data_IF_585763645539
#
_entry.id   IF_585763645539
#
_cell.length_a   1.000
_cell.length_b   1.000
_cell.length_c   1.000
_cell.angle_alpha   90.00
_cell.angle_beta   90.00
_cell.angle_gamma   90.00
#
_symmetry.space_group_name_H-M   'P 1'
#
loop_
_entity.id
_entity.type
_entity.pdbx_description
1 polymer ?
#
# COMPACT_ATOMS: atom_id res chain seq x y z
N UNK A 1 24.90 2.54 -25.69
CA UNK A 1 24.64 2.04 -24.39
C UNK A 1 24.85 3.59 -22.94
N UNK A 2 23.71 3.94 -22.95
CA UNK A 2 23.72 5.21 -22.07
C UNK A 2 24.13 5.04 -20.80
N UNK A 3 25.28 5.00 -20.17
CA UNK A 3 25.50 4.48 -18.91
C UNK A 3 25.35 5.55 -17.91
N UNK A 4 24.38 5.10 -16.59
CA UNK A 4 23.70 6.49 -15.46
C UNK A 4 24.82 5.95 -14.87
N UNK A 5 25.78 6.95 -14.20
CA UNK A 5 26.79 7.04 -13.20
C UNK A 5 25.98 7.06 -11.65
N UNK A 6 26.25 6.36 -10.98
CA UNK A 6 26.00 6.60 -9.12
C UNK A 6 25.45 7.85 -9.00
N UNK A 7 26.92 9.29 -9.11
CA UNK A 7 26.84 10.16 -9.30
C UNK A 7 25.69 11.35 -10.14
N UNK A 8 25.63 10.57 -11.25
CA UNK A 8 23.92 11.23 -11.90
C UNK A 8 22.60 10.55 -11.62
N UNK A 9 22.72 9.71 -10.79
CA UNK A 9 21.44 9.26 -10.40
C UNK A 9 20.89 10.11 -9.04
N UNK A 10 21.88 9.98 -8.33
CA UNK A 10 22.16 10.92 -6.92
C UNK A 10 21.76 12.43 -7.29
N UNK A 11 22.39 13.22 -8.29
CA UNK A 11 21.94 14.28 -8.65
C UNK A 11 20.84 14.60 -9.40
N UNK A 12 20.71 13.77 -10.04
CA UNK A 12 18.83 13.73 -10.88
C UNK A 12 17.93 13.45 -9.74
N UNK A 13 18.22 12.52 -8.75
CA UNK A 13 16.95 12.65 -7.57
C UNK A 13 16.93 14.05 -6.93
N UNK A 14 18.19 14.59 -6.03
CA UNK A 14 18.18 15.81 -5.74
C UNK A 14 18.03 17.44 -6.98
N UNK A 15 17.74 16.79 -7.92
CA UNK A 15 17.92 18.33 -8.84
C UNK A 15 16.08 18.33 -8.96
N UNK A 16 15.60 16.87 -8.89
CA UNK A 16 13.87 16.72 -9.18
C UNK A 16 13.42 16.47 -7.75
N UNK A 17 13.74 16.96 -6.62
CA UNK A 17 13.05 16.38 -5.33
C UNK A 17 12.61 15.19 -5.02
N UNK A 18 13.49 14.16 -5.61
CA UNK A 18 12.88 12.70 -5.56
C UNK A 18 13.62 12.44 -4.72
N UNK A 19 12.32 11.70 -3.16
CA UNK A 19 13.62 11.83 -1.57
C UNK A 19 12.99 9.88 -2.01
N UNK A 20 13.59 9.20 -1.55
CA UNK A 20 13.77 7.68 -0.84
C UNK A 20 12.27 7.54 -0.24
N UNK A 21 11.98 7.99 0.75
CA UNK A 21 10.51 8.44 2.03
C UNK A 21 9.60 9.93 1.74
N UNK A 22 8.79 9.73 1.16
CA UNK A 22 7.73 10.43 0.94
C UNK A 22 6.42 10.37 2.15
N UNK A 23 7.00 11.14 3.24
CA UNK A 23 6.18 11.26 4.37
C UNK A 23 4.76 12.03 4.63
N UNK A 24 5.01 13.06 2.98
CA UNK A 24 3.83 14.25 2.75
C UNK A 24 3.39 13.69 1.27
N UNK A 25 3.29 12.55 0.36
CA UNK A 25 2.94 12.17 -0.44
C UNK A 25 1.52 12.94 -0.93
N UNK A 26 0.76 13.44 -0.27
CA UNK A 26 -0.62 14.29 -0.85
C UNK A 26 0.02 15.69 -0.87
N UNK A 27 0.51 15.96 -0.85
CA UNK A 27 1.05 17.80 -0.77
C UNK A 27 2.13 17.43 -2.10
N UNK A 28 2.56 16.67 -2.51
CA UNK A 28 3.10 16.47 -4.24
C UNK A 28 2.82 17.44 -5.11
N UNK A 29 3.16 18.17 -5.70
CA UNK A 29 2.63 18.35 -6.77
C UNK A 29 3.06 18.02 -7.97
N UNK A 30 1.10 17.53 -8.31
CA UNK A 30 0.76 16.33 -9.62
C UNK A 30 1.67 17.48 -10.66
N UNK A 31 1.38 16.52 -11.90
CA UNK A 31 2.02 17.08 -13.04
C UNK A 31 0.17 18.13 -13.43
N UNK A 32 0.25 19.43 -14.44
CA UNK A 32 -1.23 19.73 -14.52
C UNK A 32 -2.33 19.22 -14.91
N UNK A 33 -1.77 18.17 -15.63
CA UNK A 33 -2.97 17.38 -16.38
C UNK A 33 -3.71 16.08 -15.43
N UNK A 34 -2.67 15.45 -14.21
CA UNK A 34 -2.82 14.60 -13.41
C UNK A 34 -3.71 15.46 -12.15
N UNK A 35 -3.63 16.64 -11.88
CA UNK A 35 -3.86 17.25 -10.80
C UNK A 35 -5.44 17.55 -11.10
N UNK A 36 -5.89 17.68 -12.32
CA UNK A 36 -7.30 17.68 -12.87
C UNK A 36 -7.54 16.32 -12.97
N UNK A 37 -7.46 15.52 -13.25
CA UNK A 37 -7.44 14.27 -13.23
C UNK A 37 -8.05 13.80 -12.03
N UNK A 38 -7.35 14.13 -10.47
CA UNK A 38 -7.86 13.56 -9.46
C UNK A 38 -8.48 14.42 -8.71
N UNK A 39 -8.65 15.83 -9.26
CA UNK A 39 -10.01 16.36 -9.09
C UNK A 39 -10.98 15.80 -9.28
N UNK A 40 -11.32 15.31 -10.67
CA UNK A 40 -12.52 14.90 -11.24
C UNK A 40 -13.20 13.66 -10.59
N UNK A 41 -11.80 13.19 -10.40
CA UNK A 41 -11.77 11.48 -9.29
C UNK A 41 -12.72 12.02 -7.90
N UNK A 42 -12.61 12.74 -7.26
CA UNK A 42 -12.80 13.41 -5.90
C UNK A 42 -14.38 13.57 -5.92
N UNK A 43 -14.35 14.69 -6.84
CA UNK A 43 -16.06 15.05 -7.41
C UNK A 43 -16.73 14.43 -7.58
N UNK A 44 -16.49 12.98 -8.58
CA UNK A 44 -17.12 11.84 -8.87
C UNK A 44 -17.34 11.13 -7.52
N UNK A 45 -16.62 10.96 -6.61
CA UNK A 45 -16.55 10.05 -5.44
C UNK A 45 -17.37 10.71 -4.50
N UNK A 46 -17.40 11.74 -4.18
CA UNK A 46 -18.07 12.74 -3.51
C UNK A 46 -19.71 12.48 -4.28
N UNK A 47 -20.11 13.05 -5.32
CA UNK A 47 -20.96 12.98 -5.89
C UNK A 47 -21.73 11.32 -5.84
N UNK A 48 -21.14 10.60 -5.92
CA UNK A 48 -21.28 9.34 -6.01
C UNK A 48 -22.10 9.15 -4.33
N UNK A 49 -20.94 8.72 -3.70
CA UNK A 49 -21.70 9.10 -2.21
C UNK A 49 -22.92 9.91 -1.77
N UNK A 50 -22.96 10.87 -2.30
CA UNK A 50 -24.06 11.98 -1.94
C UNK A 50 -25.87 11.04 -2.86
N UNK A 51 -24.97 11.20 -4.18
CA UNK A 51 -26.21 10.78 -5.26
C UNK A 51 -27.16 9.26 -4.46
N UNK A 52 -26.29 8.14 -4.02
CA UNK A 52 -26.74 6.52 -3.63
C UNK A 52 -26.93 7.03 -1.98
N UNK A 53 -26.54 8.01 -1.48
CA UNK A 53 -27.27 8.22 -0.01
C UNK A 53 -26.06 6.91 1.02
N UNK A 54 -24.92 6.69 0.55
CA UNK A 54 -24.04 5.68 0.54
C UNK A 54 -23.72 5.75 2.17
N UNK A 55 -24.29 5.00 3.22
CA UNK A 55 -23.50 5.02 4.70
C UNK A 55 -21.85 4.81 4.52
N UNK A 56 -21.16 5.17 5.71
CA UNK A 56 -19.76 5.40 5.70
C UNK A 56 -19.47 3.98 5.71
N UNK A 57 -20.29 2.71 6.08
CA UNK A 57 -19.91 1.37 6.48
C UNK A 57 -19.99 0.45 4.64
N UNK A 58 -20.38 1.41 3.72
CA UNK A 58 -20.18 1.07 2.60
C UNK A 58 -19.61 1.56 1.38
N UNK A 59 -19.14 2.70 2.60
CA UNK A 59 -17.11 3.15 1.24
C UNK A 59 -16.24 2.50 1.52
N UNK A 60 -15.62 1.93 1.13
CA UNK A 60 -14.23 0.73 1.13
C UNK A 60 -13.47 1.51 0.47
N UNK A 61 -12.06 1.70 0.79
CA UNK A 61 -10.91 1.17 -0.46
C UNK A 61 -10.53 -0.03 0.13
N UNK A 62 -9.43 -0.77 -0.89
CA UNK A 62 -9.11 -1.82 -1.44
C UNK A 62 -7.70 -1.91 -2.13
N UNK A 63 -7.03 -2.18 -1.78
CA UNK A 63 -5.20 -2.15 -2.25
C UNK A 63 -4.69 -3.61 -1.79
N UNK A 64 -3.74 -4.28 -2.99
CA UNK A 64 -2.95 -5.24 -2.69
C UNK A 64 -1.36 -4.62 -2.41
N UNK A 65 -0.63 -5.98 -1.07
CA UNK A 65 0.93 -5.19 -0.63
C UNK A 65 1.18 -6.93 -1.49
N UNK A 66 1.75 -6.55 -2.38
CA UNK A 66 2.91 -7.74 -2.65
C UNK A 66 3.90 -8.01 -1.52
N UNK A 67 3.94 -9.38 -1.30
CA UNK A 67 5.36 -9.39 -0.61
C UNK A 67 6.58 -10.56 -1.03
N UNK A 68 7.61 -10.11 -1.25
CA UNK A 68 8.21 -11.12 -2.32
C UNK A 68 9.67 -11.66 -1.49
N UNK A 69 10.25 -12.80 -1.31
CA UNK A 69 11.26 -13.40 -0.47
C UNK A 69 12.25 -13.62 -1.87
N UNK A 70 13.57 -13.33 -1.49
CA UNK A 70 14.45 -13.39 -2.10
C UNK A 70 15.62 -14.95 -1.16
N UNK A 71 15.27 -15.95 -1.84
CA UNK A 71 15.65 -17.42 -1.39
C UNK A 71 17.22 -16.87 -1.29
N UNK A 72 18.04 -16.40 -2.37
CA UNK A 72 19.65 -16.12 -2.16
C UNK A 72 20.02 -15.52 -0.74
N UNK A 73 19.35 -14.51 -0.28
CA UNK A 73 19.65 -13.45 0.55
C UNK A 73 19.56 -14.29 1.66
N UNK A 74 18.27 -15.34 1.61
CA UNK A 74 17.64 -16.17 3.04
C UNK A 74 18.55 -17.19 2.86
N UNK A 75 18.99 -17.72 2.25
CA UNK A 75 19.78 -19.02 2.09
C UNK A 75 21.26 -18.42 2.51
N UNK A 76 22.04 -17.10 2.43
CA UNK A 76 23.21 -17.19 2.57
C UNK A 76 23.84 -16.47 4.04
N UNK A 77 24.96 -16.68 4.24
CA UNK A 77 25.77 -16.46 4.94
C UNK A 77 25.42 -15.34 6.37
N UNK A 78 24.00 -14.68 6.35
CA UNK A 78 23.33 -14.30 7.65
C UNK A 78 23.55 -12.81 7.33
N UNK A 79 24.38 -11.97 6.62
CA UNK A 79 25.06 -10.82 6.74
C UNK A 79 23.98 -9.72 6.21
N UNK A 80 22.91 -10.13 5.24
CA UNK A 80 22.57 -9.36 4.80
C UNK A 80 20.57 -10.20 4.24
N UNK A 81 20.24 -10.92 5.19
CA UNK A 81 19.17 -11.45 5.53
C UNK A 81 17.58 -10.80 6.02
N UNK A 82 18.04 -9.82 6.95
CA UNK A 82 17.58 -8.37 6.95
C UNK A 82 16.74 -7.93 5.55
N UNK A 83 17.23 -8.26 4.82
CA UNK A 83 16.90 -7.58 3.48
C UNK A 83 16.07 -8.38 2.57
N UNK A 84 15.56 -10.03 2.66
CA UNK A 84 15.38 -11.11 2.10
C UNK A 84 13.93 -10.51 2.28
N UNK A 85 12.89 -10.23 2.88
CA UNK A 85 11.86 -9.55 2.61
C UNK A 85 12.14 -8.49 2.13
N UNK A 86 11.14 -8.17 0.86
CA UNK A 86 10.78 -7.23 -0.02
C UNK A 86 9.47 -6.74 -0.10
N UNK A 87 8.64 -5.49 -0.13
CA UNK A 87 7.58 -5.55 -0.48
C UNK A 87 7.57 -4.68 -2.20
N UNK A 88 8.72 -4.27 -2.89
CA UNK A 88 8.95 -4.27 -4.60
C UNK A 88 9.59 -5.03 -4.94
N UNK A 89 9.58 -6.00 -5.93
CA UNK A 89 10.65 -7.30 -6.43
C UNK A 89 10.01 -7.62 -7.75
N UNK A 90 10.90 -8.13 -8.62
CA UNK A 90 10.99 -8.41 -10.04
C UNK A 90 10.45 -10.02 -10.25
N UNK A 91 9.23 -10.35 -10.19
CA UNK A 91 9.00 -11.60 -10.62
C UNK A 91 7.72 -12.15 -9.78
N UNK A 92 7.40 -12.99 -9.20
CA UNK A 92 5.99 -13.35 -8.75
C UNK A 92 6.20 -13.24 -7.25
N UNK A 93 5.16 -13.22 -6.69
CA UNK A 93 5.06 -12.19 -5.54
C UNK A 93 5.24 -14.11 -4.27
N UNK A 94 5.61 -14.10 -3.16
CA UNK A 94 5.99 -15.06 -1.69
C UNK A 94 3.72 -14.79 -1.63
N UNK A 95 3.73 -13.79 -1.55
CA UNK A 95 2.42 -13.48 -0.59
C UNK A 95 1.56 -12.36 -1.45
N UNK A 96 0.61 -12.03 -1.63
CA UNK A 96 -0.49 -11.09 -2.15
C UNK A 96 -1.59 -10.57 -0.55
N UNK A 97 -1.40 -10.09 -0.22
CA UNK A 97 -2.46 -9.36 0.76
C UNK A 97 -3.37 -8.01 0.32
N UNK A 98 -4.58 -8.44 -0.11
CA UNK A 98 -5.66 -7.72 -0.10
C UNK A 98 -6.31 -6.96 1.11
N UNK A 99 -5.77 -5.79 1.18
CA UNK A 99 -6.21 -4.70 2.11
C UNK A 99 -7.56 -4.18 1.81
N UNK A 100 -8.57 -4.15 3.36
CA UNK A 100 -9.85 -3.12 2.76
C UNK A 100 -10.49 -2.15 4.31
N UNK A 101 -10.08 -1.03 4.10
CA UNK A 101 -10.68 0.05 5.16
C UNK A 101 -11.71 0.59 4.88
N UNK A 102 -12.96 0.93 5.82
CA UNK A 102 -14.36 1.61 5.54
C UNK A 102 -14.15 3.01 6.18
N UNK A 103 -15.44 3.48 5.62
CA UNK A 103 -14.72 5.27 5.68
C UNK A 103 -15.50 5.43 6.99
N UNK A 104 -16.37 4.41 7.66
CA UNK A 104 -16.75 4.70 8.94
C UNK A 104 -15.40 4.05 10.23
N UNK A 105 -14.57 3.53 9.69
CA UNK A 105 -13.43 3.67 10.53
C UNK A 105 -12.51 2.45 10.40
N UNK A 106 -13.59 0.98 10.15
CA UNK A 106 -13.85 -0.12 10.41
C UNK A 106 -12.80 -0.76 9.37
N UNK A 107 -12.23 -1.75 9.53
CA UNK A 107 -10.88 -2.82 9.16
C UNK A 107 -11.74 -4.25 8.89
N UNK A 108 -11.97 -4.39 7.34
CA UNK A 108 -12.47 -5.79 7.01
C UNK A 108 -11.47 -6.83 7.32
N UNK A 109 -11.83 -8.00 7.40
CA UNK A 109 -10.60 -9.43 6.94
C UNK A 109 -9.71 -9.15 5.88
N UNK A 110 -8.36 -9.36 6.32
CA UNK A 110 -7.76 -9.39 4.92
C UNK A 110 -7.49 -10.81 4.28
N UNK A 111 -7.56 -10.43 3.08
CA UNK A 111 -7.57 -11.56 2.51
C UNK A 111 -5.69 -11.98 2.09
N UNK A 112 -5.31 -12.85 2.91
CA UNK A 112 -3.59 -13.21 2.06
C UNK A 112 -4.33 -14.73 1.30
N UNK A 113 -3.34 -14.28 -0.15
CA UNK A 113 -2.75 -15.73 -0.71
C UNK A 113 -1.53 -15.92 -0.93
N UNK A 114 -1.49 -16.86 0.05
CA UNK A 114 0.60 -17.36 -0.32
C UNK A 114 0.60 -18.42 -1.31
N UNK A 115 1.76 -18.47 -1.73
CA UNK A 115 2.12 -19.01 -3.41
C UNK A 115 2.85 -20.47 -2.44
N UNK A 116 2.59 -21.68 -3.09
CA UNK A 116 2.38 -22.72 -2.65
C UNK A 116 2.11 -23.55 -1.59
N UNK A 117 1.70 -24.36 -1.56
CA UNK A 117 1.34 -25.32 -0.12
C UNK A 117 1.58 -25.14 0.67
N UNK A 118 1.68 -24.96 2.09
CA UNK A 118 2.37 -24.57 3.39
C UNK A 118 2.60 -26.27 4.05
N UNK A 119 3.72 -26.81 4.31
CA UNK A 119 3.76 -28.52 5.12
C UNK A 119 4.78 -28.02 6.10
N UNK A 120 4.07 -28.25 7.54
CA UNK A 120 2.95 -28.41 7.31
C UNK A 120 2.35 -27.01 7.65
N UNK A 121 0.60 -26.84 7.38
CA UNK A 121 -0.19 -26.13 7.61
C UNK A 121 0.36 -25.25 8.76
N UNK A 122 -0.43 -24.17 8.49
CA UNK A 122 -0.18 -23.16 9.32
C UNK A 122 -0.78 -23.22 10.81
N UNK A 123 -0.33 -23.38 12.06
CA UNK A 123 -0.57 -23.77 13.23
C UNK A 123 -1.89 -22.99 13.99
N UNK A 124 -2.11 -21.72 13.31
CA UNK A 124 -2.91 -21.14 13.67
C UNK A 124 -2.99 -19.92 12.66
N UNK A 125 -4.43 -19.36 12.13
CA UNK A 125 -4.77 -18.23 11.19
C UNK A 125 -5.07 -17.16 12.46
N UNK A 126 -4.93 -15.65 12.71
CA UNK A 126 -5.85 -14.97 13.36
C UNK A 126 -7.11 -14.48 12.63
N UNK A 127 -7.97 -14.32 13.20
CA UNK A 127 -9.42 -14.25 12.43
C UNK A 127 -10.20 -13.02 11.91
N UNK A 128 -9.03 -12.13 11.82
CA UNK A 128 -9.17 -10.67 10.99
C UNK A 128 -8.18 -11.16 9.73
N UNK A 129 -7.89 -12.50 9.26
CA UNK A 129 -7.48 -12.82 8.06
C UNK A 129 -7.99 -14.17 7.63
N UNK A 130 -8.18 -14.14 5.97
CA UNK A 130 -8.88 -15.17 5.02
C UNK A 130 -7.23 -15.60 4.62
N UNK A 131 -6.67 -16.49 4.95
CA UNK A 131 -5.43 -17.43 4.40
C UNK A 131 -6.00 -18.13 3.15
N UNK A 132 -5.89 -17.79 1.80
CA UNK A 132 -5.92 -18.84 1.08
C UNK A 132 -4.21 -19.43 0.18
N UNK A 133 -4.27 -20.56 0.21
CA UNK A 133 -3.03 -21.05 -0.24
C UNK A 133 -2.96 -22.11 -1.45
N UNK A 134 -2.48 -21.27 -2.93
CA UNK A 134 -2.37 -22.27 -4.20
C UNK A 134 -1.27 -22.39 -3.81
N UNK A 135 -0.82 -23.38 -5.11
CA UNK A 135 1.08 -24.00 -5.73
C UNK A 135 1.24 -23.49 -6.52
N UNK A 136 0.74 -22.59 -7.50
CA UNK A 136 1.10 -21.63 -8.15
C UNK A 136 0.22 -20.40 -8.13
N UNK A 137 0.49 -20.30 -6.96
CA UNK A 137 -0.62 -18.86 -6.57
C UNK A 137 -1.45 -18.21 -7.02
N UNK A 138 -2.03 -17.49 -6.96
CA UNK A 138 -3.13 -16.89 -7.48
C UNK A 138 -2.58 -15.73 -9.04
N UNK A 139 -3.49 -15.54 -9.72
CA UNK A 139 -3.83 -14.30 -10.88
C UNK A 139 -4.77 -13.77 -9.94
N UNK A 140 -4.26 -12.15 -10.71
CA UNK A 140 -4.92 -11.18 -9.92
C UNK A 140 -6.43 -11.23 -10.12
N UNK A 141 -6.77 -11.47 -11.38
CA UNK A 141 -8.84 -11.89 -11.57
C UNK A 141 -9.18 -13.09 -10.55
N UNK A 142 -8.58 -13.98 -9.70
CA UNK A 142 -8.46 -14.89 -8.73
C UNK A 142 -8.59 -14.20 -7.65
N UNK A 143 -7.54 -13.52 -7.19
CA UNK A 143 -7.37 -12.58 -6.12
C UNK A 143 -8.60 -11.57 -5.83
N UNK A 144 -8.82 -11.12 -6.78
CA UNK A 144 -10.41 -10.02 -6.27
C UNK A 144 -11.45 -10.97 -6.60
N UNK A 145 -11.51 -12.33 -7.00
CA UNK A 145 -12.79 -12.88 -6.47
C UNK A 145 -13.17 -13.53 -5.92
N UNK A 146 -11.47 -14.05 -5.12
CA UNK A 146 -11.74 -15.08 -4.02
C UNK A 146 -11.99 -13.85 -2.77
N UNK A 147 -11.50 -12.59 -3.19
CA UNK A 147 -11.41 -11.68 -1.90
C UNK A 147 -12.88 -11.03 -1.90
N UNK A 148 -13.70 -10.44 -3.26
CA UNK A 148 -15.35 -10.70 -3.26
C UNK A 148 -15.94 -11.55 -3.13
N UNK A 149 -15.96 -12.80 -3.22
CA UNK A 149 -16.34 -13.90 -2.27
C UNK A 149 -16.29 -14.00 -0.98
N UNK A 150 -14.93 -13.74 0.28
CA UNK A 150 -14.75 -14.36 1.27
C UNK A 150 -14.77 -13.06 1.64
N UNK A 151 -14.96 -11.98 1.34
CA UNK A 151 -14.59 -10.54 2.47
C UNK A 151 -15.83 -9.74 2.00
N UNK A 152 -15.87 -8.92 0.84
CA UNK A 152 -17.10 -8.17 0.40
C UNK A 152 -18.44 -8.19 0.95
N UNK A 153 -18.72 -9.72 -0.01
CA UNK A 153 -20.18 -10.15 0.18
C UNK A 153 -20.68 -10.66 1.42
N UNK A 154 -19.72 -11.15 2.53
CA UNK A 154 -19.94 -11.24 3.89
C UNK A 154 -20.52 -9.92 4.86
N UNK A 155 -19.76 -8.91 4.05
CA UNK A 155 -19.17 -7.31 4.88
C UNK A 155 -21.24 -7.34 4.39
N UNK A 156 -21.58 -6.79 3.03
CA UNK A 156 -22.62 -6.46 2.88
C UNK A 156 -23.99 -7.26 3.21
N UNK A 157 -23.92 -8.72 3.20
CA UNK A 157 -24.84 -9.67 3.57
C UNK A 157 -25.24 -9.14 5.11
N UNK A 158 -24.50 -8.96 5.69
CA UNK A 158 -24.42 -8.93 7.40
C UNK A 158 -25.17 -7.34 7.73
N UNK A 159 -25.44 -6.50 6.44
CA UNK A 159 -25.77 -5.39 6.89
C UNK A 159 -27.09 -5.28 5.92
N UNK A 160 -27.17 -5.92 4.65
CA UNK A 160 -28.57 -6.22 4.04
C UNK A 160 -29.48 -6.97 4.59
N UNK A 161 -29.28 -7.84 5.76
CA UNK A 161 -30.26 -8.65 6.31
C UNK A 161 -31.38 -7.22 7.62
N UNK A 162 -31.09 -6.13 7.41
CA UNK A 162 -32.59 -5.34 8.08
C UNK A 162 -33.15 -4.34 7.46
N UNK A 163 -33.27 -4.43 5.77
CA UNK A 163 -33.92 -3.90 5.56
C UNK A 163 -35.00 -4.90 4.10
N UNK A 164 -36.10 -4.71 4.44
CA UNK A 164 -36.99 -5.36 4.13
C UNK A 164 -37.29 -4.67 2.57
N UNK A 165 -36.40 -4.15 1.85
CA UNK A 165 -36.70 -3.74 0.28
C UNK A 165 -35.81 -4.67 -0.55
N UNK A 166 -36.24 -5.07 -1.93
CA UNK A 166 -35.59 -5.89 -2.89
C UNK A 166 -34.48 -5.86 -3.80
N UNK A 167 -34.27 -4.55 -3.03
CA UNK A 167 -32.77 -3.81 -3.52
C UNK A 167 -31.32 -4.45 -3.27
N UNK A 168 -30.19 -5.38 -3.74
CA UNK A 168 -28.88 -5.21 -2.75
C UNK A 168 -28.97 -4.61 -2.25
N UNK A 169 -27.88 -4.42 -1.37
CA UNK A 169 -27.08 -2.65 -0.73
C UNK A 169 -26.25 -2.52 -1.87
N UNK A 170 -25.61 -1.81 -2.38
CA UNK A 170 -24.99 -1.24 -3.24
C UNK A 170 -23.66 -0.31 -1.73
N UNK A 171 -22.49 -0.64 -2.36
CA UNK A 171 -21.48 0.11 -2.10
C UNK A 171 -20.24 0.22 -2.55
N UNK A 172 -19.30 1.37 -2.73
CA UNK A 172 -18.68 1.81 -3.32
C UNK A 172 -17.47 1.38 -2.96
N UNK A 173 -16.58 0.96 -3.80
CA UNK A 173 -14.72 0.70 -3.88
C UNK A 173 -14.20 1.81 -4.50
N UNK A 174 -13.40 2.13 -3.61
CA UNK A 174 -12.11 3.05 -4.12
C UNK A 174 -10.71 1.83 -3.92
N UNK A 175 -10.39 2.07 -5.76
CA UNK A 175 -9.21 1.41 -6.10
C UNK A 175 -8.59 1.95 -6.98
N UNK A 176 -7.63 1.63 -7.38
CA UNK A 176 -6.34 2.50 -8.05
C UNK A 176 -6.93 2.06 -9.70
N UNK A 177 -6.21 2.41 -10.47
CA UNK A 177 -6.52 1.39 -11.90
C UNK A 177 -5.38 0.72 -12.52
N UNK A 178 -4.99 -0.11 -11.19
CA UNK A 178 -3.89 -1.08 -11.72
C UNK A 178 -5.11 -2.11 -13.07
N UNK A 179 -4.61 -2.65 -14.16
CA UNK A 179 -4.95 -3.37 -14.85
C UNK A 179 -6.11 -4.39 -14.60
N UNK A 180 -5.88 -4.97 -13.90
CA UNK A 180 -6.59 -6.17 -13.09
C UNK A 180 -7.50 -5.66 -12.71
N UNK A 181 -8.12 -4.99 -12.30
CA UNK A 181 -9.46 -4.19 -11.47
C UNK A 181 -9.93 -3.67 -12.36
N UNK A 182 -9.41 -3.94 -13.52
CA UNK A 182 -9.83 -2.83 -14.95
C UNK A 182 -10.88 -4.26 -15.72
N UNK A 183 -10.14 -5.53 -15.61
CA UNK A 183 -10.80 -6.66 -16.11
C UNK A 183 -12.11 -6.43 -16.65
N UNK A 184 -12.94 -7.04 -17.38
CA UNK A 184 -14.23 -7.44 -17.53
C UNK A 184 -14.96 -8.66 -16.66
N UNK A 185 -14.26 -9.52 -16.35
CA UNK A 185 -14.22 -10.81 -15.51
C UNK A 185 -14.28 -10.00 -14.09
N UNK A 186 -13.07 -8.29 -13.53
CA UNK A 186 -13.42 -7.90 -12.63
C UNK A 186 -14.15 -7.19 -11.77
N UNK A 187 -14.87 -6.51 -13.27
CA UNK A 187 -15.81 -5.40 -13.51
C UNK A 187 -17.20 -5.88 -12.93
N UNK A 188 -17.18 -7.77 -13.66
CA UNK A 188 -18.57 -8.52 -13.33
C UNK A 188 -19.31 -8.98 -11.92
N UNK A 189 -17.75 -9.26 -11.33
CA UNK A 189 -17.29 -9.80 -9.52
C UNK A 189 -17.72 -8.60 -9.24
N UNK A 190 -17.70 -7.28 -9.33
CA UNK A 190 -17.82 -6.51 -8.33
C UNK A 190 -19.14 -6.07 -8.29
N UNK A 191 -19.48 -5.68 -9.56
CA UNK A 191 -21.62 -6.04 -9.96
C UNK A 191 -21.85 -6.75 -9.30
N UNK A 192 -21.75 -8.15 -9.80
CA UNK A 192 -22.49 -9.28 -8.95
C UNK A 192 -22.84 -9.58 -7.40
N UNK A 193 -21.14 -8.90 -7.12
CA UNK A 193 -21.07 -8.28 -5.58
C UNK A 193 -21.47 -7.03 -4.95
N UNK A 194 -22.40 -6.44 -5.67
CA UNK A 194 -23.23 -5.70 -5.54
C UNK A 194 -21.93 -4.18 -4.60
N UNK A 195 -21.05 -4.30 -5.60
CA UNK A 195 -19.73 -2.73 -5.37
C UNK A 195 -19.69 -2.26 -6.62
N UNK A 196 -20.24 -1.06 -6.24
CA UNK A 196 -19.64 0.07 -7.68
C UNK A 196 -18.16 0.60 -7.56
N UNK A 197 -17.22 0.50 -8.74
CA UNK A 197 -15.56 1.26 -8.49
C UNK A 197 -15.52 2.06 -8.78
N UNK A 198 -15.23 2.73 -8.12
CA UNK A 198 -14.41 4.23 -8.11
C UNK A 198 -13.10 3.85 -8.26
N UNK A 199 -12.56 4.09 -9.39
CA UNK A 199 -11.07 4.23 -10.01
C UNK A 199 -10.66 5.14 -10.00
N UNK A 200 -9.49 5.49 -9.06
CA UNK A 200 -8.53 6.72 -9.36
C UNK A 200 -7.68 6.51 -10.32
N UNK A 201 -7.65 7.51 -10.96
CA UNK A 201 -6.95 7.50 -12.58
C UNK A 201 -5.66 7.63 -11.75
N UNK A 202 -4.49 6.97 -13.63
CA UNK A 202 -3.40 7.04 -13.22
C UNK A 202 -2.40 8.00 -12.63
N UNK A 203 -1.12 7.52 -12.03
CA UNK A 203 -0.15 8.39 -11.09
C UNK A 203 -1.41 9.55 -9.94
N UNK A 204 -2.58 8.94 -9.70
CA UNK A 204 -3.35 9.80 -8.80
C UNK A 204 -3.36 9.17 -7.06
N UNK A 205 -2.93 7.86 -7.07
CA UNK A 205 -3.23 7.02 -5.76
C UNK A 205 -2.57 7.69 -4.93
N UNK A 206 -0.87 8.16 -4.91
CA UNK A 206 -0.60 9.10 -4.16
C UNK A 206 -1.02 9.93 -3.34
N UNK A 207 -2.57 10.69 -4.04
CA UNK A 207 -3.12 11.46 -3.23
C UNK A 207 -4.57 10.91 -3.03
N UNK A 208 -5.02 9.96 -3.49
CA UNK A 208 -6.44 9.93 -3.57
C UNK A 208 -6.95 7.95 -3.10
N UNK A 209 -6.17 7.68 -2.98
CA UNK A 209 -6.20 6.27 -2.11
C UNK A 209 -5.84 6.24 -0.65
N UNK A 210 -7.05 6.46 0.22
CA UNK A 210 -7.39 6.15 1.75
C UNK A 210 -6.27 5.04 2.19
N UNK A 211 -6.04 3.70 1.55
CA UNK A 211 -4.68 3.22 2.14
C UNK A 211 -3.14 3.63 1.83
N UNK A 212 -2.89 4.63 1.26
CA UNK A 212 -1.13 5.19 0.74
C UNK A 212 -1.42 6.19 1.60
N UNK A 213 -2.57 6.58 2.39
CA UNK A 213 -2.22 8.29 3.16
C UNK A 213 -1.39 7.51 4.11
N UNK A 214 -1.29 6.62 4.76
CA UNK A 214 -1.06 6.22 5.90
C UNK A 214 -0.80 4.91 6.61
N UNK A 215 -1.72 3.76 5.52
CA UNK A 215 -2.53 2.55 6.23
C UNK A 215 -1.05 1.49 5.64
N UNK A 216 -0.66 1.90 4.26
CA UNK A 216 -0.06 0.91 3.85
C UNK A 216 0.99 0.81 3.72
N UNK A 217 1.53 2.42 4.12
CA UNK A 217 3.28 2.99 4.48
C UNK A 217 3.66 2.04 5.75
N UNK A 218 2.54 2.85 6.61
CA UNK A 218 2.90 1.89 8.27
C UNK A 218 2.96 0.60 8.33
N UNK A 219 2.07 -0.37 7.41
CA UNK A 219 2.07 -1.32 7.81
C UNK A 219 3.54 -2.67 7.03
N UNK A 220 3.77 -1.66 5.63
CA UNK A 220 5.03 -1.82 5.21
C UNK A 220 5.92 -1.78 5.97
N UNK A 221 6.30 -0.76 6.90
CA UNK A 221 7.62 -0.40 7.81
C UNK A 221 7.24 -1.39 9.17
N UNK A 222 6.48 -1.48 9.20
CA UNK A 222 5.94 -2.62 10.80
C UNK A 222 6.28 -4.04 10.33
N UNK A 223 6.02 -4.72 9.13
CA UNK A 223 6.74 -6.02 8.73
C UNK A 223 8.16 -6.17 8.27
N UNK A 224 8.36 -5.09 8.07
CA UNK A 224 10.22 -4.87 7.67
C UNK A 224 10.76 -4.73 9.35
N UNK A 225 10.22 -4.12 10.06
CA UNK A 225 10.80 -4.10 11.46
C UNK A 225 10.82 -5.57 11.74
N UNK A 226 9.54 -6.12 11.91
CA UNK A 226 9.31 -7.83 12.48
C UNK A 226 10.38 -8.71 11.70
N UNK A 227 10.44 -8.02 10.62
CA UNK A 227 11.41 -8.90 9.88
C UNK A 227 12.68 -8.99 10.44
N UNK A 228 13.49 -7.84 10.77
CA UNK A 228 15.02 -7.81 10.52
C UNK A 228 14.68 -8.06 12.36
N UNK A 229 13.97 -7.99 13.55
CA UNK A 229 13.85 -8.67 14.80
C UNK A 229 14.18 -9.91 14.85
N UNK A 230 13.44 -10.58 13.73
CA UNK A 230 13.41 -11.99 13.49
C UNK A 230 14.59 -12.94 12.06
N UNK A 231 14.90 -12.08 11.71
CA UNK A 231 15.45 -13.07 10.77
C UNK A 231 17.10 -13.76 10.71
N UNK A 232 17.58 -13.11 11.87
CA UNK A 232 19.09 -14.28 12.38
C UNK A 232 18.52 -14.77 13.08
N UNK A 233 17.19 -15.27 13.68
CA UNK A 233 16.70 -16.41 14.43
C UNK A 233 16.42 -17.46 13.31
N UNK A 234 15.79 -17.42 12.02
CA UNK A 234 15.36 -17.60 10.74
C UNK A 234 16.05 -18.76 10.11
N UNK A 235 17.43 -18.95 10.79
CA UNK A 235 18.84 -19.61 9.56
C UNK A 235 17.65 -21.19 9.09
N UNK A 236 17.82 -20.87 7.78
CA UNK A 236 17.40 -22.12 7.01
C UNK A 236 16.46 -22.30 7.21
N UNK A 237 15.41 -21.50 7.40
CA UNK A 237 13.88 -21.37 7.10
C UNK A 237 13.51 -21.40 5.35
N UNK A 238 12.45 -22.10 5.01
CA UNK A 238 11.77 -22.08 3.95
C UNK A 238 10.85 -21.44 3.99
N UNK A 239 10.35 -21.05 2.76
CA UNK A 239 8.99 -19.65 2.98
C UNK A 239 7.41 -20.89 3.29
N UNK A 240 7.51 -21.76 3.56
CA UNK A 240 6.70 -22.65 4.29
C UNK A 240 6.31 -22.39 6.32
N UNK A 241 8.12 -22.17 6.37
CA UNK A 241 7.60 -22.26 8.19
C UNK A 241 7.96 -20.25 8.32
N UNK A 242 7.84 -19.73 7.14
CA UNK A 242 8.13 -17.88 7.66
C UNK A 242 6.45 -17.53 7.00
N UNK A 243 5.43 -18.48 6.91
CA UNK A 243 4.31 -18.07 6.91
C UNK A 243 3.49 -17.57 8.26
N UNK A 244 3.59 -18.61 9.13
CA UNK A 244 3.16 -18.74 10.76
C UNK A 244 3.82 -17.46 11.02
N UNK A 245 5.18 -17.06 11.56
CA UNK A 245 5.43 -15.51 11.81
C UNK A 245 4.43 -14.61 11.13
N UNK A 246 4.58 -14.58 9.56
CA UNK A 246 3.95 -13.16 8.80
C UNK A 246 2.88 -13.53 9.33
N UNK A 247 1.93 -14.57 9.58
CA UNK A 247 0.13 -14.05 9.92
C UNK A 247 0.10 -13.78 11.18
N UNK A 248 1.40 -13.89 12.16
CA UNK A 248 1.25 -13.30 13.32
C UNK A 248 1.39 -11.76 13.35
N UNK A 249 2.07 -11.35 12.91
CA UNK A 249 2.64 -9.56 12.80
C UNK A 249 1.50 -9.15 11.86
N UNK A 250 0.82 -9.59 11.04
CA UNK A 250 -0.21 -9.33 9.87
C UNK A 250 -1.46 -9.48 10.98
N UNK A 251 -1.79 -10.32 12.04
CA UNK A 251 -2.69 -10.50 13.08
C UNK A 251 -2.49 -9.15 13.78
N UNK A 252 -1.25 -8.79 14.92
CA UNK A 252 -0.78 -7.89 15.16
C UNK A 252 -1.03 -6.60 14.75
N UNK A 253 -0.97 -6.47 13.33
CA UNK A 253 -1.04 -5.02 12.92
C UNK A 253 -2.33 -4.38 12.24
N UNK A 254 -3.12 -5.39 11.81
CA UNK A 254 -4.44 -5.73 11.88
C UNK A 254 -5.53 -4.81 12.82
N UNK A 255 -5.47 -5.90 14.39
CA UNK A 255 -5.72 -5.54 15.30
C UNK A 255 -5.70 -4.21 16.13
N UNK A 256 -4.30 -3.79 15.89
CA UNK A 256 -3.77 -2.40 16.10
C UNK A 256 -4.70 -0.96 15.21
N UNK A 257 -4.66 -1.60 13.76
CA UNK A 257 -5.79 -0.67 12.67
C UNK A 257 -6.89 -1.01 13.43
N UNK A 258 -7.50 -1.98 13.75
CA UNK A 258 -8.98 -2.22 14.24
C UNK A 258 -9.75 -1.18 15.03
N UNK A 259 -8.54 -1.01 16.16
CA UNK A 259 -8.19 0.03 17.59
C UNK A 259 -8.05 1.52 17.12
N UNK A 260 -7.86 1.71 15.96
CA UNK A 260 -7.65 3.38 15.32
C UNK A 260 -8.69 3.71 13.73
N UNK A 261 -10.00 3.33 15.08
CA UNK A 261 -10.79 3.73 13.62
C UNK A 261 -11.30 5.13 13.33
N UNK A 262 -10.55 6.28 13.95
CA UNK A 262 -10.19 7.71 14.02
C UNK A 262 -9.25 7.87 12.82
N UNK A 263 -8.20 6.92 12.67
CA UNK A 263 -6.96 7.23 11.57
C UNK A 263 -7.73 6.98 10.48
N UNK A 264 -8.23 5.81 10.53
CA UNK A 264 -8.94 5.35 9.10
C UNK A 264 -9.89 6.57 8.80
N UNK A 265 -11.08 6.71 9.29
CA UNK A 265 -11.86 8.15 8.60
C UNK A 265 -11.39 9.05 8.42
N UNK A 266 -9.86 9.70 8.99
CA UNK A 266 -9.06 10.85 8.61
C UNK A 266 -8.77 10.27 7.47
N UNK A 267 -8.25 9.36 6.83
CA UNK A 267 -7.47 8.90 5.76
C UNK A 267 -8.60 8.96 4.48
N UNK A 268 -9.96 8.72 4.68
CA UNK A 268 -10.68 8.90 3.78
C UNK A 268 -11.07 10.48 3.47
N UNK A 269 -10.82 11.48 4.19
CA UNK A 269 -10.63 12.81 4.43
C UNK A 269 -9.59 13.40 3.58
N UNK A 270 -8.57 12.92 3.81
CA UNK A 270 -6.98 13.14 3.26
C UNK A 270 -7.11 12.91 1.94
N UNK A 271 -7.29 11.54 1.44
CA UNK A 271 -7.50 11.25 0.48
C UNK A 271 -8.56 12.05 -0.60
N UNK A 272 -9.52 12.68 -0.32
CA UNK A 272 -10.25 13.38 -0.93
C UNK A 272 -11.80 12.63 -1.35
N UNK A 273 -12.00 11.25 -0.79
CA UNK A 273 -13.12 10.63 -0.82
C UNK A 273 -14.25 11.41 -0.49
N UNK A 274 -13.95 11.59 0.82
CA UNK A 274 -15.15 12.05 1.51
C UNK A 274 -14.77 13.70 1.55
N UNK A 275 -16.41 14.46 1.78
CA UNK A 275 -15.78 16.14 1.60
C UNK A 275 -15.81 16.48 3.46
N UNK A 276 -14.95 17.36 3.23
CA UNK A 276 -14.19 17.97 4.94
C UNK A 276 -15.49 18.25 5.42
N UNK A 277 -15.44 17.78 6.90
CA UNK A 277 -16.74 19.13 7.38
C UNK A 277 -16.81 20.54 7.38
N UNK A 278 -16.99 21.08 7.23
CA UNK A 278 -16.88 22.41 7.53
C UNK A 278 -16.75 23.19 5.49
N UNK A 279 -16.77 22.53 4.58
CA UNK A 279 -16.71 22.59 3.61
C UNK A 279 -15.35 23.37 2.94
N UNK A 280 -14.45 23.29 4.16
CA UNK A 280 -12.98 23.49 3.80
C UNK A 280 -12.16 22.84 2.03
N UNK A 281 -11.90 23.96 1.44
CA UNK A 281 -10.92 23.24 0.56
C UNK A 281 -10.00 22.73 0.55
N UNK A 282 -9.63 21.42 -0.13
CA UNK A 282 -8.67 20.99 -0.13
C UNK A 282 -7.37 21.81 -0.18
N UNK A 283 -5.96 21.89 0.67
CA UNK A 283 -5.18 22.53 0.46
C UNK A 283 -3.78 21.41 0.38
N UNK A 284 -3.02 21.21 -0.56
CA UNK A 284 -1.96 20.27 -0.73
C UNK A 284 -1.08 20.40 0.44
N UNK A 285 -0.17 21.73 1.08
CA UNK A 285 0.35 21.29 2.75
C UNK A 285 -0.29 21.49 3.50
N UNK A 286 -1.93 21.60 4.08
CA UNK A 286 -2.62 21.43 5.24
C UNK A 286 -2.54 19.75 4.94
N UNK A 287 -2.85 19.42 3.53
CA UNK A 287 -3.15 18.00 3.54
C UNK A 287 -1.80 16.83 3.37
N UNK A 288 -0.80 17.24 3.12
CA UNK A 288 0.65 16.74 3.19
C UNK A 288 0.33 16.81 5.14
N UNK A 289 0.12 17.61 5.93
CA UNK A 289 0.85 17.75 7.32
C UNK A 289 -0.18 16.93 8.03
N UNK A 290 -1.55 16.83 7.52
CA UNK A 290 -2.37 15.67 8.12
C UNK A 290 -2.11 14.21 7.61
N UNK A 291 -1.49 14.33 7.02
CA UNK A 291 -1.11 12.99 6.29
C UNK A 291 0.20 12.09 7.29
N UNK A 292 1.51 13.51 7.26
CA UNK A 292 2.36 13.25 8.26
C UNK A 292 2.07 12.58 9.83
N UNK A 293 1.55 13.56 10.21
CA UNK A 293 0.56 12.86 11.87
C UNK A 293 -0.25 11.79 11.85
N UNK A 294 -1.20 11.54 11.04
CA UNK A 294 -1.86 10.22 10.51
C UNK A 294 -0.60 9.17 10.34
N UNK A 295 0.52 9.21 9.51
CA UNK A 295 1.49 8.07 9.42
C UNK A 295 2.17 8.34 10.82
N UNK A 296 2.85 9.31 11.67
CA UNK A 296 3.36 9.43 12.70
C UNK A 296 2.37 8.41 14.10
N UNK A 297 1.47 8.81 14.13
CA UNK A 297 0.19 8.39 14.72
C UNK A 297 0.03 6.80 15.01
N UNK A 298 -0.15 6.44 13.41
CA UNK A 298 -0.33 5.22 13.70
C UNK A 298 1.01 4.23 13.21
N UNK A 299 2.39 4.65 13.16
CA UNK A 299 3.98 3.99 13.46
C UNK A 299 3.89 4.02 14.99
N UNK A 300 3.72 5.30 15.66
CA UNK A 300 3.41 4.92 17.27
C UNK A 300 2.92 3.79 17.70
N UNK A 301 1.41 3.74 17.00
CA UNK A 301 0.70 2.66 17.51
C UNK A 301 0.76 1.41 17.60
N UNK A 302 1.73 1.07 16.16
CA UNK A 302 2.15 -0.10 15.55
C UNK A 302 3.83 -0.42 16.43
N UNK A 303 4.48 0.38 17.63
CA UNK A 303 5.05 0.60 18.26
C UNK A 303 6.61 0.68 17.26
N UNK A 304 6.70 1.48 16.32
CA UNK A 304 7.91 1.14 15.33
C UNK A 304 8.74 2.61 15.68
N UNK A 305 7.88 3.15 16.43
CA UNK A 305 8.87 4.15 16.71
C UNK A 305 10.10 4.00 18.13
N UNK A 306 11.21 3.92 17.93
CA UNK A 306 12.34 3.08 18.34
C UNK A 306 13.28 2.86 17.84
N UNK A 307 13.49 2.61 16.61
CA UNK A 307 14.66 2.00 15.81
C UNK A 307 15.01 3.44 15.27
N UNK A 308 16.10 3.63 15.92
CA UNK A 308 17.12 4.80 15.19
C UNK A 308 18.23 4.62 14.15
N UNK A 309 17.03 4.72 12.58
CA UNK A 309 17.55 5.17 11.44
C UNK A 309 17.20 6.28 11.66
N UNK A 310 18.43 6.97 12.00
CA UNK A 310 18.36 8.74 11.25
C UNK A 310 17.08 9.49 11.12
N UNK A 311 16.86 9.97 12.07
CA UNK A 311 15.62 11.06 11.38
C UNK A 311 16.23 12.23 11.87
N UNK A 312 16.38 13.25 11.30
CA UNK A 312 16.92 14.56 11.55
C UNK A 312 15.56 15.37 11.49
N UNK A 313 15.38 15.36 13.42
CA UNK A 313 13.94 16.29 13.88
C UNK A 313 13.55 17.57 12.72
N UNK A 314 12.18 17.53 12.45
CA UNK A 314 12.22 18.98 11.79
C UNK A 314 11.60 19.66 13.17
N UNK A 315 12.58 20.47 13.66
CA UNK A 315 12.32 21.76 14.15
C UNK A 315 12.73 22.68 13.10
N UNK A 316 11.02 23.54 13.15
CA UNK A 316 10.38 24.40 12.26
C UNK A 316 11.24 25.33 11.89
N UNK A 317 11.98 25.59 10.60
CA UNK A 317 12.27 26.86 9.91
C UNK A 317 12.53 26.65 8.39
N UNK A 318 11.83 27.33 8.03
CA UNK A 318 12.47 27.88 6.76
C UNK A 318 13.15 28.24 6.09
N UNK A 319 14.35 27.12 5.87
CA UNK A 319 14.69 26.77 4.97
C UNK A 319 15.16 25.76 4.21
N UNK A 320 14.73 25.81 2.95
CA UNK A 320 15.03 24.49 1.81
C UNK A 320 15.99 24.08 1.81
N UNK A 321 17.55 24.63 2.04
CA UNK A 321 18.91 24.36 2.01
C UNK A 321 19.16 23.01 2.78
N UNK A 322 18.33 22.81 4.02
CA UNK A 322 18.75 22.00 5.25
C UNK A 322 18.38 20.57 4.63
N UNK A 323 17.09 20.77 4.00
CA UNK A 323 16.25 19.35 3.70
C UNK A 323 17.05 18.58 2.53
N UNK A 324 17.76 19.52 1.89
CA UNK A 324 18.41 18.82 0.59
C UNK A 324 19.75 17.96 1.19
N UNK A 325 20.50 18.65 2.09
CA UNK A 325 21.40 17.91 3.02
C UNK A 325 21.30 16.84 3.39
N UNK A 326 20.22 16.66 3.99
CA UNK A 326 19.46 15.81 5.18
C UNK A 326 19.42 14.70 3.54
N UNK A 327 18.26 14.76 2.70
CA UNK A 327 18.20 14.08 1.49
C UNK A 327 19.36 13.57 0.81
N UNK A 328 20.41 14.42 0.42
CA UNK A 328 21.54 13.96 -0.35
C UNK A 328 22.22 12.95 0.89
N UNK A 329 22.44 13.33 2.20
CA UNK A 329 23.11 12.00 2.60
C UNK A 329 22.52 10.55 3.27
N UNK A 330 20.73 10.85 2.82
CA UNK A 330 20.10 9.92 3.10
C UNK A 330 19.98 9.18 1.57
N UNK A 331 20.26 9.42 0.56
CA UNK A 331 20.26 9.16 -0.70
C UNK A 331 21.74 8.32 -0.84
N UNK A 332 22.50 9.01 -0.27
CA UNK A 332 24.56 8.69 -0.62
C UNK A 332 24.15 7.67 0.69
N UNK A 333 23.50 7.29 1.76
CA UNK A 333 23.62 5.63 2.33
C UNK A 333 22.83 5.24 1.83
N UNK A 334 21.82 5.31 1.29
CA UNK A 334 20.94 4.41 0.52
C UNK A 334 21.72 3.37 -0.72
N UNK A 335 21.96 4.11 -1.32
CA UNK A 335 23.34 3.36 -2.86
C UNK A 335 24.55 3.40 -1.91
N UNK A 336 25.39 3.46 -1.10
CA UNK A 336 26.43 2.77 -0.52
C UNK A 336 26.05 1.75 0.13
N UNK A 337 24.90 1.49 0.52
CA UNK A 337 24.49 0.40 1.35
C UNK A 337 24.53 -0.99 0.65
N UNK A 338 23.73 -0.41 -0.75
CA UNK A 338 23.56 -1.63 -1.90
C UNK A 338 24.61 -1.74 -2.70
N UNK A 339 25.38 -0.92 -2.87
CA UNK A 339 27.07 -1.02 -3.78
C UNK A 339 27.82 -1.80 -3.43
N UNK A 340 27.50 -2.95 -3.58
CA UNK A 340 28.51 -3.35 -4.05
C UNK A 340 28.81 -3.69 -5.58
N UNK A 341 30.09 -2.91 -6.20
CA UNK A 341 30.18 -2.60 -7.63
C UNK A 341 29.98 -4.02 -8.68
N UNK A 342 28.56 -3.90 -9.23
CA UNK A 342 28.46 -4.33 -10.59
C UNK A 342 27.80 -3.28 -11.34
N UNK A 343 28.78 -2.42 -12.34
CA UNK A 343 27.94 -1.52 -12.83
C UNK A 343 27.35 -2.31 -14.03
N UNK A 344 25.63 -1.36 -13.95
CA UNK A 344 24.79 -1.46 -14.18
C UNK A 344 24.88 -1.14 -15.98
N UNK A 345 25.03 -1.78 -16.33
CA UNK A 345 25.23 -1.82 -17.89
C UNK A 345 23.51 -1.45 -18.28
N UNK A 346 23.40 -0.66 -19.15
CA UNK A 346 22.29 0.57 -19.24
C UNK A 346 22.13 -0.93 -20.50
N UNK A 347 20.51 -0.62 -20.83
CA UNK A 347 19.33 -1.36 -22.01
C UNK A 347 20.72 -1.31 -23.10
N UNK A 348 20.40 -2.41 -23.87
CA UNK A 348 21.44 -2.50 -25.40
C UNK A 348 20.27 -1.88 -26.09
N UNK A 349 20.82 -1.59 -27.23
CA UNK A 349 20.09 -0.96 -28.34
C UNK A 349 18.98 -1.30 -28.78
N UNK A 350 18.80 -2.58 -28.78
CA UNK A 350 17.96 -3.45 -29.52
C UNK A 350 16.65 -3.19 -28.28
N UNK A 351 16.52 -2.77 -26.94
CA UNK A 351 15.53 -2.83 -26.41
C UNK A 351 15.13 -1.46 -26.58
N UNK A 352 15.16 -0.68 -27.69
CA UNK A 352 14.92 1.04 -27.81
C UNK A 352 14.14 1.33 -29.15
N UNK A 353 14.35 0.24 -29.96
CA UNK A 353 13.42 -0.06 -31.63
C UNK A 353 11.29 -0.63 -30.96
N UNK A 354 11.24 -0.39 -30.51
CA UNK A 354 9.54 -0.07 -30.66
C UNK A 354 8.37 0.90 -30.39
N UNK A 355 8.06 1.97 -31.37
CA UNK A 355 7.04 2.45 -31.31
C UNK A 355 6.85 3.62 -32.01
N UNK A 356 8.03 4.23 -33.22
CA UNK A 356 7.32 5.16 -34.26
C UNK A 356 7.15 4.39 -35.01
N UNK A 357 5.25 4.44 -35.38
CA UNK A 357 4.42 4.44 -36.43
C UNK A 357 3.22 4.68 -35.69
#
# INVERSE_FOLDING_TARGET
GFKISYEWAVRFMLRHHLSPHTRRGVAHPLPAELRGNAGAFMEFAQRQVRAQALPRSMIAAVDELSLFLDAEVLGGDGRRRESALQTVGNGEPWCELVLTVLADGNVLPALLVSRGRPQPPPAAVPDCIVLEAKEDGCDDDEIMELWAARVWRKHTECRGAGAGGTTSPKGMLVLDCHRTHLSEEVLAVLSSAGALPAVIPAGCSSRSQPLDVCVKGALKSFLHKKWRERAGQLRGADASALLQPLLGWLGEALEVLGRCPELIRKSFLVAGVLPRPGGDAASPGRDGDEQEELISALEERLSIAGSPESSPGCAGNDDEDEEDEAGAEALHRLFEGESEAESFYGFEEADLELGDV
#
